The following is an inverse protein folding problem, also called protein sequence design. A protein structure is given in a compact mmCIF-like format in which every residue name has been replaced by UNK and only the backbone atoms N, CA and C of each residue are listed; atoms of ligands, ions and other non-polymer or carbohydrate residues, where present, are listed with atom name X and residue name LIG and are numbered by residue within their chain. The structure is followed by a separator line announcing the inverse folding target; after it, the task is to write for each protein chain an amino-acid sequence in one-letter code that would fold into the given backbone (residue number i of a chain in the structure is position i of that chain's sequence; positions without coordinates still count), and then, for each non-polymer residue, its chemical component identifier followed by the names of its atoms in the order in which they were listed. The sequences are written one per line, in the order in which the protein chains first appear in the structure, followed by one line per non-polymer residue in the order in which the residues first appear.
data_IF_500304139135
#
_entry.id   IF_500304139135
#
_cell.length_a   1.000
_cell.length_b   1.000
_cell.length_c   1.000
_cell.angle_alpha   90.00
_cell.angle_beta   90.00
_cell.angle_gamma   90.00
#
_symmetry.space_group_name_H-M   'P 1'
#
loop_
_entity.id
_entity.type
_entity.pdbx_description
1 polymer ?
#
# COMPACT_ATOMS: atom_id res chain seq x y z
N UNK A 1 24.63 0.66 15.17
CA UNK A 1 23.34 1.68 15.94
C UNK A 1 22.46 0.46 15.89
N UNK A 2 22.13 0.09 17.53
CA UNK A 2 21.00 -0.88 17.84
C UNK A 2 19.53 -0.48 17.17
N UNK A 3 19.12 -1.15 16.00
CA UNK A 3 17.55 -1.56 14.96
C UNK A 3 17.00 -2.15 16.61
N UNK A 4 16.42 -1.43 17.23
CA UNK A 4 15.38 -2.06 17.86
C UNK A 4 14.48 -3.16 17.50
N UNK A 5 14.25 -4.32 17.88
CA UNK A 5 13.81 -5.25 17.57
C UNK A 5 11.89 -4.91 17.68
N UNK A 6 10.71 -5.03 16.85
CA UNK A 6 9.81 -4.36 17.47
C UNK A 6 8.99 -5.28 18.06
N UNK A 7 8.92 -5.03 18.99
CA UNK A 7 7.63 -6.30 20.59
C UNK A 7 6.70 -6.10 19.28
N UNK A 8 6.46 -7.50 19.29
CA UNK A 8 5.53 -8.01 18.46
C UNK A 8 4.02 -7.88 18.74
N UNK A 9 3.50 -7.21 19.81
CA UNK A 9 2.40 -6.78 20.12
C UNK A 9 1.57 -7.85 19.09
N UNK A 10 1.23 -9.03 19.59
CA UNK A 10 0.47 -9.79 18.42
C UNK A 10 -1.55 -9.15 18.50
N UNK A 11 -1.63 -8.63 17.23
CA UNK A 11 -3.17 -7.98 18.01
C UNK A 11 -4.08 -9.01 17.50
N UNK A 12 -5.33 -8.78 17.86
CA UNK A 12 -6.81 -9.66 17.59
C UNK A 12 -7.41 -8.99 16.21
N UNK A 13 -7.64 -10.01 15.75
CA UNK A 13 -8.49 -9.53 14.14
C UNK A 13 -9.83 -8.65 14.61
N UNK A 14 -10.39 -8.50 16.19
CA UNK A 14 -11.06 -7.43 16.33
C UNK A 14 -10.75 -6.10 16.22
N UNK A 15 -9.52 -5.89 16.76
CA UNK A 15 -8.78 -4.73 16.92
C UNK A 15 -8.29 -4.82 15.97
N UNK A 16 -8.03 -5.43 14.75
CA UNK A 16 -7.34 -4.86 13.02
C UNK A 16 -8.51 -4.19 12.47
N UNK A 17 -9.65 -5.08 12.76
CA UNK A 17 -11.00 -4.59 12.06
C UNK A 17 -11.38 -3.55 12.01
N UNK A 18 -11.11 -2.77 13.37
CA UNK A 18 -11.59 -0.86 14.04
C UNK A 18 -10.30 -0.30 13.93
N UNK A 19 -8.86 -0.57 13.02
CA UNK A 19 -8.14 0.40 12.35
C UNK A 19 -9.09 1.05 11.25
N UNK A 20 -8.33 2.26 11.13
CA UNK A 20 -8.69 2.69 9.77
C UNK A 20 -7.97 2.10 8.05
N UNK A 21 -8.81 2.31 7.51
CA UNK A 21 -8.59 1.41 6.09
C UNK A 21 -7.32 2.24 5.54
N UNK A 22 -6.10 1.92 5.38
CA UNK A 22 -4.73 2.42 4.35
C UNK A 22 -4.34 2.30 2.59
N UNK A 23 -4.22 2.71 2.55
CA UNK A 23 -3.74 2.79 1.05
C UNK A 23 -2.12 3.33 0.82
N UNK A 24 -1.18 1.92 0.91
CA UNK A 24 -1.77 1.36 -0.04
C UNK A 24 -2.42 0.03 1.89
N UNK A 25 -3.37 -0.87 1.11
CA UNK A 25 -3.78 -1.66 2.09
C UNK A 25 -3.12 -2.71 3.24
N UNK A 26 -3.25 -3.10 3.89
CA UNK A 26 -2.76 -3.83 4.83
C UNK A 26 -3.39 -5.30 5.32
N UNK A 27 -2.56 -6.39 5.19
CA UNK A 27 -2.79 -7.49 5.14
C UNK A 27 -2.84 -7.96 6.68
N UNK A 28 -3.52 -9.02 7.20
CA UNK A 28 -3.38 -9.31 8.65
C UNK A 28 -3.33 -10.86 8.66
N UNK A 29 -2.62 -11.47 9.05
CA UNK A 29 -1.75 -12.83 9.00
C UNK A 29 -1.31 -13.18 10.55
N UNK A 30 -1.49 -14.32 10.85
CA UNK A 30 -1.50 -14.54 12.14
C UNK A 30 -1.04 -13.74 13.58
N UNK A 31 -2.12 -12.71 13.64
CA UNK A 31 -1.91 -11.43 14.57
C UNK A 31 -0.84 -10.84 14.42
N UNK A 32 -0.13 -10.00 12.73
CA UNK A 32 1.04 -9.15 12.56
C UNK A 32 -0.10 -8.78 11.05
N UNK A 33 0.64 -7.20 11.25
CA UNK A 33 -0.37 -6.13 10.11
C UNK A 33 1.18 -6.26 9.38
N UNK A 34 0.71 -6.78 7.73
CA UNK A 34 1.30 -6.53 6.80
C UNK A 34 1.26 -5.23 5.61
N UNK A 35 2.05 -4.40 6.05
CA UNK A 35 1.34 -3.47 4.58
C UNK A 35 2.01 -3.55 3.10
N UNK A 36 1.11 -3.61 2.19
CA UNK A 36 1.33 -4.18 1.06
C UNK A 36 2.82 -2.89 0.47
N UNK A 37 3.35 -3.74 -0.79
CA UNK A 37 4.09 -2.74 -1.20
C UNK A 37 3.80 -1.64 -2.57
N UNK A 38 3.39 -0.37 -2.15
CA UNK A 38 2.92 0.47 -3.37
C UNK A 38 3.14 -0.09 -4.70
N UNK A 39 2.02 -0.30 -5.41
CA UNK A 39 2.19 -0.96 -7.14
C UNK A 39 3.19 0.34 -7.62
N UNK A 40 4.18 -0.24 -7.46
CA UNK A 40 5.73 0.68 -8.21
C UNK A 40 5.12 0.73 -9.89
N UNK A 41 4.75 1.51 -10.57
CA UNK A 41 4.32 1.47 -11.61
C UNK A 41 4.81 1.27 -12.84
N UNK A 42 5.61 0.30 -13.03
CA UNK A 42 6.46 -0.54 -13.97
C UNK A 42 5.46 -0.98 -15.08
N UNK A 43 4.67 -1.49 -15.35
CA UNK A 43 3.51 -2.05 -15.99
C UNK A 43 2.51 -0.76 -16.12
N UNK A 44 2.40 0.41 -16.13
CA UNK A 44 1.73 1.50 -16.93
C UNK A 44 1.64 1.70 -18.00
N UNK A 45 2.40 1.72 -18.75
CA UNK A 45 2.76 1.45 -20.49
C UNK A 45 1.42 0.97 -20.60
N UNK A 46 0.93 -0.53 -20.74
CA UNK A 46 -0.17 -0.95 -21.57
C UNK A 46 -1.95 -0.97 -20.91
N UNK A 47 -1.57 -0.19 -19.48
CA UNK A 47 -2.98 0.17 -18.79
C UNK A 47 -3.82 0.98 -19.60
N UNK A 48 -5.02 0.85 -19.55
CA UNK A 48 -6.03 2.80 -20.19
C UNK A 48 -5.78 3.12 -19.16
N UNK A 49 -6.13 4.33 -19.49
CA UNK A 49 -6.34 5.32 -18.11
C UNK A 49 -7.34 5.30 -17.58
N UNK A 50 -8.26 4.68 -17.98
CA UNK A 50 -9.43 4.40 -17.13
C UNK A 50 -8.80 3.42 -15.44
N UNK A 51 -8.12 2.31 -16.18
CA UNK A 51 -7.65 1.50 -15.25
C UNK A 51 -6.80 1.77 -13.76
N UNK A 52 -6.60 2.85 -14.49
CA UNK A 52 -5.41 3.89 -13.44
C UNK A 52 -6.31 4.59 -11.93
N UNK A 53 -7.40 4.96 -12.70
CA UNK A 53 -8.68 5.62 -12.08
C UNK A 53 -9.30 4.78 -10.79
N UNK A 54 -9.33 3.62 -11.20
CA UNK A 54 -9.96 2.65 -10.38
C UNK A 54 -8.59 2.23 -9.25
N UNK A 55 -7.44 2.54 -9.54
CA UNK A 55 -6.10 1.71 -8.65
C UNK A 55 -5.96 3.32 -7.59
N UNK A 56 -6.57 4.34 -7.89
CA UNK A 56 -6.28 5.17 -7.55
C UNK A 56 -4.82 6.53 -7.59
N UNK A 57 -4.17 5.78 -8.67
CA UNK A 57 -2.72 6.09 -8.95
C UNK A 57 -3.06 7.50 -9.85
N UNK A 58 -2.40 8.52 -9.37
CA UNK A 58 -2.58 9.28 -10.06
C UNK A 58 -1.73 9.33 -11.14
N UNK A 59 -1.80 9.73 -12.79
CA UNK A 59 -1.10 9.59 -13.56
C UNK A 59 0.27 10.77 -13.08
N UNK A 60 1.37 10.57 -12.66
CA UNK A 60 2.41 11.18 -12.92
C UNK A 60 2.46 12.19 -13.92
N UNK A 61 2.40 13.55 -14.03
CA UNK A 61 2.81 14.79 -15.17
C UNK A 61 3.98 14.10 -15.79
N UNK A 62 3.75 13.94 -17.58
CA UNK A 62 5.04 13.91 -18.01
C UNK A 62 5.50 15.32 -17.88
N UNK A 63 6.48 15.29 -17.62
CA UNK A 63 7.54 16.36 -18.25
C UNK A 63 7.07 16.96 -19.41
N UNK A 64 6.66 18.43 -19.41
CA UNK A 64 6.52 18.84 -20.96
C UNK A 64 7.77 19.25 -21.94
N UNK A 65 7.40 18.28 -22.96
CA UNK A 65 8.82 18.46 -23.73
C UNK A 65 8.55 20.02 -24.30
N UNK A 66 9.55 20.73 -24.18
CA UNK A 66 9.24 22.50 -24.20
C UNK A 66 8.97 22.51 -25.35
#
# INVERSE_FOLDING_TARGET
MVITTPDKTQISLTDFLQIPETDPARDYIEGEIYQKPMAQGEHIGHLSPVSLWFFGLKPKPQPSEG
#
